data_IF_412677691916
#
_entry.id   IF_412677691916
#
_cell.length_a   1.000
_cell.length_b   1.000
_cell.length_c   1.000
_cell.angle_alpha   90.00
_cell.angle_beta   90.00
_cell.angle_gamma   90.00
#
_symmetry.space_group_name_H-M   'P 1'
#
loop_
_entity.id
_entity.type
_entity.pdbx_description
1 polymer ?
#
# COMPACT_ATOMS: atom_id res chain seq x y z
N UNK A 1 27.56 -8.67 9.92
CA UNK A 1 26.56 -9.09 10.60
C UNK A 1 26.51 -10.90 11.59
N UNK A 2 25.95 -10.42 12.31
CA UNK A 2 25.90 -11.28 13.88
C UNK A 2 25.77 -12.62 13.18
N UNK A 3 25.96 -13.49 13.74
CA UNK A 3 25.34 -14.83 13.29
C UNK A 3 24.21 -14.96 14.46
N UNK A 4 22.95 -15.42 13.75
CA UNK A 4 21.66 -16.21 14.50
C UNK A 4 21.80 -17.48 14.64
N UNK A 5 21.44 -18.05 15.74
CA UNK A 5 20.99 -19.59 16.14
C UNK A 5 20.13 -19.65 15.25
N UNK A 6 19.69 -21.36 14.66
CA UNK A 6 18.74 -21.73 14.43
C UNK A 6 17.12 -21.23 15.08
N UNK A 7 17.20 -21.22 16.39
CA UNK A 7 15.64 -20.80 16.95
C UNK A 7 15.87 -19.33 16.93
N UNK A 8 16.41 -18.73 17.01
CA UNK A 8 16.63 -16.88 16.16
C UNK A 8 16.12 -16.44 14.87
N UNK A 9 16.54 -17.35 14.26
CA UNK A 9 16.30 -17.44 12.35
C UNK A 9 15.08 -17.77 12.28
N UNK A 10 14.35 -18.95 13.55
CA UNK A 10 12.50 -19.02 13.14
C UNK A 10 11.96 -18.41 13.93
N UNK A 11 12.08 -17.94 14.54
CA UNK A 11 11.38 -16.48 15.18
C UNK A 11 11.18 -15.53 14.00
N UNK A 12 12.63 -14.82 14.09
CA UNK A 12 12.52 -13.49 12.93
C UNK A 12 12.18 -13.48 11.82
N UNK A 13 11.56 -15.36 11.10
CA UNK A 13 11.06 -15.69 9.39
C UNK A 13 9.76 -15.78 9.75
N UNK A 14 9.00 -16.13 11.32
CA UNK A 14 7.73 -16.49 11.77
C UNK A 14 7.23 -14.91 11.62
N UNK A 15 7.90 -14.31 12.10
CA UNK A 15 7.43 -12.44 12.20
C UNK A 15 7.64 -12.06 10.66
N UNK A 16 8.28 -12.17 9.61
CA UNK A 16 8.50 -11.86 8.52
C UNK A 16 7.12 -12.28 7.52
N UNK A 17 7.29 -13.73 7.87
CA UNK A 17 5.85 -14.27 6.88
C UNK A 17 4.62 -13.62 7.66
N UNK A 18 4.43 -13.25 8.92
CA UNK A 18 3.21 -12.83 9.35
C UNK A 18 2.65 -11.16 8.61
N UNK A 19 4.18 -10.53 8.85
CA UNK A 19 3.97 -8.97 8.66
C UNK A 19 3.84 -8.76 6.74
N UNK A 20 4.72 -10.08 5.94
CA UNK A 20 4.53 -10.02 4.74
C UNK A 20 3.08 -10.34 4.32
N UNK A 21 2.21 -11.13 4.77
CA UNK A 21 1.23 -11.75 4.73
C UNK A 21 -0.12 -10.39 5.21
N UNK A 22 0.08 -9.39 6.24
CA UNK A 22 -0.37 -8.49 6.29
C UNK A 22 0.05 -7.28 5.79
N UNK A 23 1.18 -7.25 4.77
CA UNK A 23 1.35 -6.23 3.84
C UNK A 23 0.93 -6.46 2.69
N UNK A 24 0.90 -7.74 1.89
CA UNK A 24 0.38 -7.87 0.62
C UNK A 24 -0.69 -8.21 0.67
N UNK A 25 -1.78 -8.71 2.35
CA UNK A 25 -2.97 -8.27 1.84
C UNK A 25 -3.86 -6.95 1.72
N UNK A 26 -2.78 -6.29 2.30
CA UNK A 26 -3.60 -4.66 2.67
C UNK A 26 -3.11 -3.87 1.04
N UNK A 27 -2.36 -4.25 1.15
CA UNK A 27 -2.04 -3.68 -0.31
C UNK A 27 -3.00 -4.11 -1.35
N UNK A 28 -2.90 -5.12 -1.98
CA UNK A 28 -4.25 -5.65 -2.73
C UNK A 28 -5.10 -5.62 -2.29
N UNK A 29 -6.04 -5.49 -0.96
CA UNK A 29 -7.21 -4.71 -0.97
C UNK A 29 -7.40 -3.53 -1.05
N UNK A 30 -6.39 -2.44 -1.00
CA UNK A 30 -5.98 -1.08 -0.94
C UNK A 30 -6.46 -0.79 -2.80
N UNK A 31 -5.56 -1.99 -3.16
CA UNK A 31 -5.70 -1.60 -5.17
C UNK A 31 -7.35 -1.39 -5.19
N UNK A 32 -7.68 -3.08 -5.22
CA UNK A 32 -9.10 -3.47 -5.42
C UNK A 32 -10.36 -2.31 -4.50
N UNK A 33 -10.43 -1.96 -3.59
CA UNK A 33 -11.12 -1.05 -3.02
C UNK A 33 -11.07 -0.27 -3.41
N UNK A 34 -9.71 0.65 -3.81
CA UNK A 34 -9.35 2.21 -4.36
C UNK A 34 -10.17 2.50 -5.52
N UNK A 35 -11.37 1.90 -5.99
CA UNK A 35 -12.12 2.26 -6.97
C UNK A 35 -13.67 3.04 -6.31
N UNK A 36 -13.79 2.76 -5.43
CA UNK A 36 -14.76 3.60 -4.75
C UNK A 36 -14.15 5.00 -3.61
N UNK A 37 -14.51 6.22 -4.80
CA UNK A 37 -14.55 7.27 -3.58
C UNK A 37 -15.94 7.54 -2.63
N UNK A 38 -14.98 8.39 -1.82
CA UNK A 38 -15.96 8.81 -0.71
C UNK A 38 -16.19 9.90 -0.02
N UNK A 39 -16.68 10.94 0.04
CA UNK A 39 -16.94 12.03 0.94
C UNK A 39 -16.38 12.40 2.18
N UNK A 40 -15.12 12.77 2.79
CA UNK A 40 -14.53 13.18 3.90
C UNK A 40 -15.66 14.17 4.25
N UNK A 41 -16.40 13.74 5.08
CA UNK A 41 -17.55 14.36 5.69
C UNK A 41 -17.01 15.91 6.62
N UNK A 42 -16.00 15.16 7.46
CA UNK A 42 -15.03 16.61 8.17
C UNK A 42 -14.56 17.82 7.17
N UNK A 43 -14.29 17.75 6.14
CA UNK A 43 -13.52 18.66 5.09
C UNK A 43 -14.60 18.43 3.93
N UNK A 44 -15.15 19.74 3.63
CA UNK A 44 -15.60 20.15 2.13
C UNK A 44 -14.98 19.71 0.61
N UNK A 45 -15.60 19.22 0.10
CA UNK A 45 -14.81 18.79 -1.22
C UNK A 45 -13.76 17.92 -1.04
N UNK A 46 -13.70 17.53 -0.18
CA UNK A 46 -12.44 16.56 -0.16
C UNK A 46 -12.78 15.44 -0.03
N UNK A 47 -12.54 14.30 -1.59
CA UNK A 47 -13.09 13.40 -1.88
C UNK A 47 -11.55 12.24 -1.63
N UNK A 48 -12.26 11.16 -1.15
CA UNK A 48 -10.62 10.34 -1.16
C UNK A 48 -11.07 9.09 -1.34
N UNK A 49 -10.25 8.05 -2.49
CA UNK A 49 -10.64 6.91 -2.76
C UNK A 49 -10.50 5.70 -0.91
N UNK A 50 -11.13 4.83 -1.22
CA UNK A 50 -11.19 3.88 -0.01
C UNK A 50 -9.87 2.98 0.30
N UNK A 51 -9.00 3.00 -0.92
CA UNK A 51 -7.73 2.70 -0.79
C UNK A 51 -6.87 3.28 0.36
N UNK A 52 -7.19 4.51 0.68
CA UNK A 52 -6.42 5.53 1.32
C UNK A 52 -6.78 5.05 2.60
N UNK A 53 -7.34 4.51 2.87
CA UNK A 53 -8.07 3.93 4.66
C UNK A 53 -7.04 2.80 4.98
N UNK A 54 -6.75 1.58 3.82
CA UNK A 54 -5.91 0.57 4.11
C UNK A 54 -4.65 1.36 3.88
N UNK A 55 -3.86 2.11 3.46
CA UNK A 55 -2.31 2.23 3.13
C UNK A 55 -1.62 2.48 4.40
N UNK A 56 -2.15 3.17 5.63
CA UNK A 56 -1.38 3.43 7.13
C UNK A 56 -0.96 2.12 7.45
N UNK A 57 -1.48 0.80 7.46
CA UNK A 57 -1.19 -0.88 7.86
C UNK A 57 -0.02 -0.96 6.80
N UNK A 58 -0.04 -0.48 6.03
CA UNK A 58 1.27 -0.97 4.30
C UNK A 58 2.20 -0.51 5.03
N UNK A 59 1.86 1.23 5.26
CA UNK A 59 3.53 1.92 5.93
C UNK A 59 4.03 1.97 7.25
N UNK A 60 3.09 1.75 8.31
CA UNK A 60 3.61 0.88 9.55
C UNK A 60 4.63 -0.59 9.26
N UNK A 61 3.49 -1.31 8.39
CA UNK A 61 4.11 -2.98 8.13
C UNK A 61 5.65 -2.77 7.32
N UNK A 62 5.47 -1.58 6.52
CA UNK A 62 6.77 -0.92 5.77
C UNK A 62 8.21 -1.03 6.22
N UNK A 63 7.86 0.13 7.35
CA UNK A 63 8.39 0.53 8.54
C UNK A 63 9.56 -0.55 9.29
N UNK A 64 8.20 -1.54 10.05
CA UNK A 64 8.87 -2.48 10.39
C UNK A 64 9.73 -3.62 9.44
N UNK A 65 9.49 -4.19 8.70
CA UNK A 65 10.30 -5.01 7.85
C UNK A 65 11.68 -4.17 7.21
N UNK A 66 11.55 -2.39 7.15
CA UNK A 66 12.73 -2.33 7.19
C UNK A 66 13.32 -1.69 8.63
N UNK A 67 13.20 -1.56 9.51
CA UNK A 67 13.56 -1.80 10.91
C UNK A 67 14.00 -2.86 11.36
N UNK A 68 13.91 -4.24 11.20
CA UNK A 68 14.10 -5.60 11.40
C UNK A 68 14.99 -6.73 10.32
N UNK A 69 14.71 -6.08 9.16
CA UNK A 69 14.83 -7.31 7.72
C UNK A 69 15.65 -6.57 6.79
N UNK A 70 15.45 -5.02 7.09
CA UNK A 70 16.78 -3.94 6.09
C UNK A 70 16.19 -3.66 4.64
N UNK A 71 16.89 -3.40 3.96
CA UNK A 71 16.43 -2.94 2.51
C UNK A 71 16.76 -4.01 1.90
N UNK A 72 16.69 -5.16 1.85
CA UNK A 72 17.07 -6.47 1.52
C UNK A 72 15.22 -7.10 1.42
N UNK A 73 14.75 -7.09 2.86
CA UNK A 73 13.27 -7.24 3.09
C UNK A 73 12.50 -6.81 2.30
N UNK A 74 12.54 -5.10 2.31
CA UNK A 74 11.32 -4.54 2.14
C UNK A 74 11.26 -4.68 0.44
N UNK A 75 12.63 -5.00 0.01
CA UNK A 75 12.65 -4.97 -1.25
C UNK A 75 12.25 -6.45 -2.02
N UNK A 76 12.33 -7.45 -1.33
CA UNK A 76 11.76 -8.70 -1.31
C UNK A 76 10.20 -8.97 -1.32
N UNK A 77 9.56 -8.12 -0.69
CA UNK A 77 8.05 -8.38 -0.23
C UNK A 77 7.64 -7.04 -0.51
N UNK A 78 8.38 -6.02 -1.51
CA UNK A 78 7.51 -5.56 -2.95
C UNK A 78 7.34 -6.11 -3.70
N UNK A 79 8.64 -6.87 -4.65
CA UNK A 79 8.59 -7.39 -5.83
C UNK A 79 7.53 -8.45 -5.09
N UNK A 80 7.46 -9.24 -4.38
CA UNK A 80 6.10 -10.40 -4.35
C UNK A 80 5.07 -9.77 -4.30
N UNK A 81 4.98 -8.46 -3.67
CA UNK A 81 3.31 -8.28 -4.14
C UNK A 81 2.88 -7.48 -5.06
N UNK A 82 4.25 -6.80 -5.78
CA UNK A 82 3.60 -6.31 -7.62
C UNK A 82 3.41 -7.58 -8.34
N UNK A 83 3.76 -9.02 -8.14
CA UNK A 83 3.61 -9.74 -8.49
C UNK A 83 2.35 -10.65 -8.27
N UNK A 84 1.71 -10.64 -7.18
CA UNK A 84 0.29 -10.77 -6.54
C UNK A 84 -0.49 -9.84 -7.04
N UNK A 85 -0.57 -8.78 -6.77
CA UNK A 85 -1.22 -7.56 -7.20
C UNK A 85 -1.44 -7.68 -9.21
N UNK A 86 0.07 -8.31 -9.56
CA UNK A 86 -0.31 -8.19 -11.03
C UNK A 86 -1.68 -9.29 -11.07
N UNK A 87 -1.13 -10.14 -10.85
CA UNK A 87 -1.67 -11.75 -10.80
C UNK A 87 -3.44 -11.51 -10.27
N UNK A 88 -3.65 -10.88 -9.73
CA UNK A 88 -4.97 -10.51 -8.81
C UNK A 88 -5.26 -9.88 -9.92
N UNK A 89 -5.08 -8.71 -10.49
CA UNK A 89 -6.07 -7.97 -11.67
C UNK A 89 -6.07 -9.10 -12.93
N UNK A 90 -5.38 -10.00 -12.99
CA UNK A 90 -5.18 -10.65 -14.28
C UNK A 90 -6.62 -11.73 -14.15
N UNK A 91 -6.26 -11.99 -13.01
CA UNK A 91 -8.12 -12.94 -12.65
C UNK A 91 -8.96 -12.19 -12.85
N UNK A 92 -9.00 -11.17 -11.84
CA UNK A 92 -10.55 -10.12 -11.95
C UNK A 92 -10.58 -9.96 -13.61
N UNK A 93 -9.84 -9.26 -14.38
CA UNK A 93 -9.88 -9.30 -15.68
C UNK A 93 -10.20 -10.69 -16.36
N UNK A 94 -9.84 -11.43 -16.20
CA UNK A 94 -10.05 -13.18 -16.93
C UNK A 94 -12.11 -13.20 -16.27
N UNK A 95 -12.42 -12.91 -15.22
CA UNK A 95 -13.20 -13.27 -14.77
C UNK A 95 -14.34 -12.48 -15.32
N UNK A 96 -14.39 -10.79 -15.55
CA UNK A 96 -15.57 -10.19 -16.15
C UNK A 96 -15.43 -10.27 -17.36
N UNK A 97 -14.50 -11.57 -18.11
CA UNK A 97 -14.64 -11.83 -19.51
C UNK A 97 -15.68 -13.15 -19.42
N UNK A 98 -15.53 -13.81 -18.40
CA UNK A 98 -16.76 -15.02 -18.65
C UNK A 98 -18.30 -14.71 -18.85
N UNK A 99 -18.87 -15.31 -19.44
CA UNK A 99 -20.26 -15.75 -19.68
C UNK A 99 -21.36 -15.73 -18.61
N UNK A 100 -22.36 -14.58 -17.80
CA UNK A 100 -22.56 -14.89 -16.55
C UNK A 100 -23.86 -15.87 -16.93
N UNK A 101 -23.95 -16.54 -15.82
CA UNK A 101 -25.26 -17.68 -15.83
C UNK A 101 -26.53 -17.25 -15.92
N UNK A 102 -27.53 -17.82 -16.46
CA UNK A 102 -28.73 -17.34 -16.03
C UNK A 102 -29.31 -17.72 -15.10
N UNK A 103 -29.11 -18.38 -14.03
CA UNK A 103 -29.92 -18.49 -12.89
C UNK A 103 -29.33 -17.42 -11.54
N UNK A 104 -27.73 -16.97 -12.38
CA UNK A 104 -27.11 -15.88 -11.14
C UNK A 104 -27.65 -14.75 -11.70
N UNK A 105 -27.78 -14.37 -12.95
CA UNK A 105 -28.64 -13.14 -12.93
C UNK A 105 -30.24 -13.15 -12.56
N UNK A 106 -30.69 -14.21 -12.47
CA UNK A 106 -32.09 -14.50 -12.26
C UNK A 106 -32.37 -14.16 -10.68
N UNK A 107 -31.33 -14.57 -9.56
CA UNK A 107 -31.40 -14.53 -8.53
C UNK A 107 -31.15 -13.07 -7.95
N UNK A 108 -30.30 -12.65 -8.67
CA UNK A 108 -29.83 -10.93 -8.54
C UNK A 108 -30.49 -10.11 -9.64
N UNK A 109 -31.62 -9.98 -10.21
CA UNK A 109 -32.23 -9.06 -11.03
C UNK A 109 -33.27 -8.06 -10.27
N UNK A 110 -33.21 -8.36 -9.04
CA UNK A 110 -33.96 -6.58 -8.38
C UNK A 110 -32.48 -6.66 -6.95
N UNK A 111 -32.75 -5.09 -7.16
CA UNK A 111 -31.46 -4.99 -6.03
C UNK A 111 -32.42 -4.83 -4.34
N UNK A 112 -32.34 -4.81 -3.18
CA UNK A 112 -32.95 -4.95 -1.55
C UNK A 112 -34.17 -4.04 -1.68
N UNK A 113 -34.74 -2.94 -2.55
CA UNK A 113 -35.65 -2.36 -3.02
C UNK A 113 -36.79 -2.47 -3.87
N UNK A 114 -36.32 -3.47 -4.30
CA UNK A 114 -37.17 -3.95 -5.85
C UNK A 114 -36.70 -3.41 -6.81
N UNK A 115 -36.03 -2.64 -7.52
CA UNK A 115 -35.58 -2.04 -8.53
C UNK A 115 -35.00 -3.30 -9.25
N UNK A 116 -35.02 -3.36 -10.54
CA UNK A 116 -34.29 -3.92 -11.60
C UNK A 116 -32.82 -3.39 -11.75
N UNK A 117 -32.04 -4.61 -11.11
CA UNK A 117 -30.70 -4.29 -11.09
C UNK A 117 -29.80 -5.53 -12.12
N UNK A 118 -28.59 -4.84 -13.20
CA UNK A 118 -28.33 -5.62 -14.03
C UNK A 118 -26.60 -6.08 -12.70
N UNK A 119 -26.67 -7.41 -12.49
CA UNK A 119 -25.77 -7.63 -11.38
C UNK A 119 -24.00 -7.65 -11.96
N UNK A 120 -24.39 -8.59 -13.64
CA UNK A 120 -23.14 -8.14 -13.93
C UNK A 120 -22.49 -7.49 -14.22
N UNK A 121 -23.34 -5.96 -15.25
CA UNK A 121 -22.81 -4.65 -15.50
C UNK A 121 -22.88 -3.95 -14.14
N UNK A 122 -22.79 -3.96 -12.83
CA UNK A 122 -22.34 -3.75 -11.76
C UNK A 122 -21.10 -4.44 -11.55
N UNK A 123 -20.63 -5.64 -11.45
CA UNK A 123 -19.55 -6.41 -11.13
C UNK A 123 -18.42 -6.24 -11.96
N UNK A 124 -18.97 -6.21 -13.22
CA UNK A 124 -17.81 -5.53 -14.22
C UNK A 124 -17.80 -3.88 -14.12
N UNK A 125 -18.48 -3.40 -13.90
CA UNK A 125 -18.05 -1.51 -13.23
C UNK A 125 -17.48 -1.64 -12.06
N UNK A 126 -17.18 -2.47 -11.07
CA UNK A 126 -16.72 -2.37 -9.78
C UNK A 126 -14.91 -2.72 -10.07
N UNK A 127 -14.89 -3.89 -11.14
CA UNK A 127 -13.81 -4.71 -10.84
C UNK A 127 -12.81 -4.65 -12.29
N UNK A 128 -13.89 -4.09 -12.97
CA UNK A 128 -12.88 -3.60 -14.20
C UNK A 128 -12.32 -1.96 -14.37
N UNK A 129 -10.82 -2.26 -13.81
CA UNK A 129 -10.74 -0.48 -13.83
C UNK A 129 -9.68 -0.64 -15.00
N UNK A 130 -9.84 0.90 -15.47
CA UNK A 130 -8.54 1.11 -16.07
C UNK A 130 -7.23 0.48 -16.33
N UNK A 131 -6.52 0.10 -17.59
CA UNK A 131 -5.27 -0.32 -17.66
C UNK A 131 -4.30 0.76 -17.06
N UNK A 132 -4.59 1.80 -17.29
CA UNK A 132 -3.82 3.18 -16.73
C UNK A 132 -3.73 3.47 -15.32
N UNK A 133 -4.99 3.04 -14.62
CA UNK A 133 -5.10 3.19 -13.17
C UNK A 133 -4.00 1.71 -12.88
N UNK A 134 -4.03 0.76 -13.10
CA UNK A 134 -3.70 -0.70 -12.58
C UNK A 134 -2.08 -0.47 -12.79
N UNK A 135 -1.63 0.16 -14.07
CA UNK A 135 0.08 0.64 -14.27
C UNK A 135 0.38 1.39 -13.79
N UNK A 136 -0.69 2.56 -13.63
CA UNK A 136 -0.23 3.74 -12.82
C UNK A 136 0.12 3.59 -11.60
N UNK A 137 -0.57 2.73 -10.32
CA UNK A 137 -0.57 2.29 -9.12
C UNK A 137 0.64 1.12 -8.90
N UNK A 138 0.55 0.23 -10.07
CA UNK A 138 2.01 -0.87 -10.02
C UNK A 138 3.46 0.49 -9.71
N UNK A 139 3.62 1.03 -10.83
CA UNK A 139 5.25 1.98 -10.75
C UNK A 139 5.08 3.07 -9.77
N UNK A 140 3.85 3.84 -9.69
CA UNK A 140 3.90 4.79 -8.62
C UNK A 140 3.87 3.80 -6.90
N UNK A 141 3.91 2.99 -6.80
CA UNK A 141 3.69 1.73 -5.71
C UNK A 141 5.59 1.82 -5.33
N UNK A 142 6.07 0.78 -6.70
CA UNK A 142 6.94 0.44 -6.80
C UNK A 142 8.24 1.66 -6.47
N UNK A 143 8.40 2.86 -7.41
CA UNK A 143 9.14 4.20 -7.01
C UNK A 143 8.86 4.39 -5.63
N UNK A 144 7.68 4.23 -4.88
CA UNK A 144 7.19 5.03 -3.79
C UNK A 144 7.90 4.25 -2.38
N UNK A 145 7.90 2.55 -3.13
CA UNK A 145 8.41 1.71 -2.04
C UNK A 145 9.98 1.64 -1.57
N UNK A 146 10.46 1.63 -3.16
CA UNK A 146 11.79 1.82 -3.17
C UNK A 146 12.61 3.37 -2.40
N UNK A 147 12.02 4.41 -2.64
CA UNK A 147 12.68 5.58 -2.55
C UNK A 147 12.52 5.79 -0.87
N UNK A 148 10.85 5.08 -0.37
CA UNK A 148 10.71 4.85 1.36
C UNK A 148 11.66 4.29 1.82
N UNK A 149 12.12 2.78 1.39
CA UNK A 149 13.31 2.01 2.00
C UNK A 149 14.89 3.08 2.02
N UNK A 150 14.94 3.95 0.81
CA UNK A 150 16.37 4.52 0.73
C UNK A 150 16.60 5.35 1.82
N UNK A 151 15.36 6.17 1.97
CA UNK A 151 15.47 7.56 2.60
C UNK A 151 15.57 6.96 3.86
N UNK A 152 14.50 5.83 4.66
CA UNK A 152 14.47 5.38 5.88
C UNK A 152 15.70 4.82 7.00
N UNK A 153 16.73 4.43 5.31
CA UNK A 153 17.99 3.88 5.76
C UNK A 153 18.73 4.50 5.90
N UNK A 154 19.15 5.75 5.03
CA UNK A 154 19.87 6.92 5.24
C UNK A 154 19.26 7.85 6.43
N UNK A 155 18.35 8.37 7.18
CA UNK A 155 17.96 8.83 8.16
C UNK A 155 18.33 8.06 9.33
N UNK A 156 18.30 6.18 9.09
CA UNK A 156 18.71 5.15 10.33
C UNK A 156 19.92 5.79 10.58
N UNK A 157 21.02 5.47 9.53
CA UNK A 157 22.59 5.89 9.53
C UNK A 157 22.69 7.03 9.88
N UNK A 158 22.53 8.30 9.37
CA UNK A 158 22.54 9.02 10.01
C UNK A 158 22.30 9.65 11.61
N UNK A 159 20.96 9.20 12.13
CA UNK A 159 20.43 9.07 13.50
C UNK A 159 21.22 8.02 14.17
N UNK A 160 22.10 7.06 13.66
CA UNK A 160 22.84 6.09 14.52
C UNK A 160 21.82 4.85 15.10
N UNK A 161 20.37 5.10 14.44
CA UNK A 161 19.37 4.44 15.11
C UNK A 161 18.70 4.98 16.12
N UNK A 162 18.48 6.10 16.43
CA UNK A 162 17.66 6.95 17.03
C UNK A 162 17.00 7.70 16.43
N UNK A 163 15.41 8.08 17.14
CA UNK A 163 14.34 8.36 16.57
C UNK A 163 13.63 7.73 15.41
N UNK A 164 12.91 6.99 16.50
CA UNK A 164 12.44 5.83 14.97
C UNK A 164 11.23 6.82 14.25
N UNK A 165 10.36 7.69 14.87
CA UNK A 165 9.72 8.71 14.07
C UNK A 165 10.18 9.37 13.64
N UNK A 166 11.29 9.92 13.24
CA UNK A 166 11.98 10.55 12.40
C UNK A 166 12.74 9.53 11.12
N UNK A 167 12.42 8.33 10.97
CA UNK A 167 12.94 7.55 10.07
C UNK A 167 11.67 7.22 9.37
N UNK A 168 10.82 6.57 10.08
CA UNK A 168 9.39 6.55 9.75
C UNK A 168 8.29 7.10 9.10
N UNK A 169 8.15 8.25 9.60
CA UNK A 169 7.62 9.38 8.86
C UNK A 169 8.32 9.84 7.67
N UNK A 170 9.41 10.46 8.18
CA UNK A 170 10.21 11.33 7.63
C UNK A 170 10.20 10.46 6.12
N UNK A 171 10.98 9.43 6.20
CA UNK A 171 10.26 8.71 4.66
C UNK A 171 9.10 8.27 3.97
N UNK A 172 8.50 8.25 4.74
CA UNK A 172 6.82 8.37 4.55
C UNK A 172 6.78 9.34 3.43
N UNK A 173 6.38 10.68 4.26
CA UNK A 173 6.61 11.56 3.72
C UNK A 173 7.19 12.37 2.55
N UNK A 174 8.53 11.88 2.22
CA UNK A 174 8.99 11.95 1.37
C UNK A 174 8.54 10.63 0.01
N UNK A 175 8.49 9.82 0.41
CA UNK A 175 8.05 8.98 -0.88
C UNK A 175 6.17 9.23 -1.08
N UNK A 176 5.37 8.99 -0.48
CA UNK A 176 4.22 9.45 -0.66
C UNK A 176 3.96 10.54 -1.50
N UNK A 177 5.01 11.78 -1.38
CA UNK A 177 5.13 12.88 -2.69
C UNK A 177 4.96 12.34 -3.27
N UNK A 178 5.78 11.66 -3.94
CA UNK A 178 6.34 10.89 -5.04
C UNK A 178 4.94 10.52 -6.28
N UNK A 179 4.67 9.56 -4.85
CA UNK A 179 3.42 8.19 -5.35
C UNK A 179 2.26 8.77 -5.83
N UNK A 180 1.74 10.49 -5.31
CA UNK A 180 0.23 11.10 -5.09
C UNK A 180 0.92 11.33 -6.48
N UNK A 181 1.47 11.92 -7.16
CA UNK A 181 2.04 12.37 -8.57
C UNK A 181 1.92 11.18 -9.35
N UNK A 182 2.69 10.26 -9.09
CA UNK A 182 3.04 9.51 -10.61
C UNK A 182 2.09 8.71 -10.80
N UNK A 183 1.04 8.30 -9.63
CA UNK A 183 -0.52 7.52 -10.08
C UNK A 183 -1.23 8.22 -11.24
N UNK A 184 -1.12 9.53 -10.46
CA UNK A 184 -1.87 10.35 -11.30
C UNK A 184 -1.60 10.69 -12.82
N UNK A 185 -0.06 11.15 -12.85
CA UNK A 185 0.31 11.20 -14.14
C UNK A 185 -0.01 10.11 -15.15
N UNK A 186 0.44 8.81 -14.96
CA UNK A 186 0.13 8.09 -15.52
C UNK A 186 -1.02 7.18 -15.92
N UNK A 187 -2.22 7.09 -15.02
CA UNK A 187 -3.39 7.09 -14.95
C UNK A 187 -4.07 8.04 -15.25
N UNK A 188 -3.95 9.28 -15.51
CA UNK A 188 -4.91 10.12 -15.78
C UNK A 188 -4.18 11.50 -17.10
N UNK A 189 -3.23 11.17 -17.34
CA UNK A 189 -2.44 12.21 -18.05
C UNK A 189 -1.79 11.08 -19.20
N UNK A 190 -0.96 10.09 -19.05
CA UNK A 190 -0.04 9.35 -20.10
C UNK A 190 -1.32 8.71 -20.50
N UNK A 191 -2.39 7.55 -19.60
CA UNK A 191 -2.79 6.55 -20.30
C UNK A 191 -4.09 6.70 -20.07
N UNK A 192 -4.98 7.96 -19.89
CA UNK A 192 -5.80 7.89 -19.99
C UNK A 192 -6.50 7.82 -21.24
N UNK A 193 -7.96 7.45 -21.12
CA UNK A 193 -8.64 6.86 -22.97
C UNK A 193 -8.71 8.39 -23.33
N UNK A 194 -9.12 8.33 -24.86
CA UNK A 194 -9.17 9.52 -25.33
C UNK A 194 -10.07 10.23 -25.08
N UNK A 195 -10.34 11.64 -25.38
CA UNK A 195 -11.12 12.80 -24.53
C UNK A 195 -11.44 12.70 -23.32
N UNK A 196 -10.14 12.00 -22.61
CA UNK A 196 -10.62 11.58 -20.94
C UNK A 196 -9.18 12.34 -19.86
N UNK A 197 -8.63 12.89 -21.03
CA UNK A 197 -7.11 13.10 -20.15
C UNK A 197 -7.24 14.34 -19.01
N UNK A 198 -6.74 14.09 -18.28
CA UNK A 198 -6.50 15.33 -17.20
C UNK A 198 -5.52 16.45 -17.89
N UNK A 199 -5.61 17.64 -17.40
CA UNK A 199 -4.81 18.77 -17.24
C UNK A 199 -3.71 18.65 -16.61
N UNK A 200 -2.26 18.87 -16.86
CA UNK A 200 -1.56 18.78 -15.58
C UNK A 200 -1.68 19.60 -14.47
N UNK A 201 -2.89 20.81 -14.25
CA UNK A 201 -3.54 21.98 -13.40
C UNK A 201 -4.14 20.58 -12.65
N UNK A 202 -4.85 19.91 -13.09
CA UNK A 202 -6.29 18.89 -12.35
C UNK A 202 -5.24 17.74 -11.77
N UNK A 203 -4.00 17.12 -12.19
CA UNK A 203 -2.89 16.68 -11.49
C UNK A 203 -2.48 16.67 -10.35
N UNK A 204 -1.93 18.18 -10.56
CA UNK A 204 -1.34 18.83 -9.40
C UNK A 204 -2.39 19.22 -8.49
N UNK A 205 -3.19 19.42 -8.32
CA UNK A 205 -4.26 19.98 -7.65
C UNK A 205 -4.84 18.65 -7.00
N UNK A 206 -5.23 17.62 -7.77
CA UNK A 206 -5.53 16.39 -6.67
C UNK A 206 -4.72 15.60 -5.86
N UNK A 207 -3.31 15.57 -6.55
CA UNK A 207 -2.24 15.08 -6.33
C UNK A 207 -1.98 15.99 -4.90
N UNK A 208 -1.87 17.16 -5.14
CA UNK A 208 -1.32 18.07 -3.67
C UNK A 208 -2.33 17.34 -2.50
N UNK A 209 -3.73 17.65 -2.79
CA UNK A 209 -4.54 17.11 -1.75
C UNK A 209 -4.73 15.59 -1.53
N UNK A 210 -4.07 14.67 -2.52
CA UNK A 210 -3.72 13.52 -1.85
C UNK A 210 -2.66 13.02 -0.82
N UNK A 211 -1.67 14.15 -0.98
CA UNK A 211 -0.56 14.06 -0.49
C UNK A 211 -0.72 14.95 0.63
N UNK A 212 -1.24 15.96 1.01
CA UNK A 212 -1.77 16.40 2.25
C UNK A 212 -2.61 15.55 3.38
N UNK A 213 -3.53 14.73 2.55
CA UNK A 213 -3.74 13.54 3.24
C UNK A 213 -2.89 12.87 3.75
N UNK A 214 -2.24 11.89 3.12
CA UNK A 214 -1.38 11.09 3.26
C UNK A 214 -0.42 11.84 4.27
N UNK A 215 0.39 12.77 3.86
CA UNK A 215 1.20 12.97 5.39
C UNK A 215 0.60 13.78 6.41
N UNK A 216 -1.18 14.09 6.61
CA UNK A 216 -1.34 14.04 7.90
C UNK A 216 -1.70 12.11 8.77
N UNK A 217 -1.85 11.29 7.88
CA UNK A 217 -2.40 10.60 7.98
C UNK A 217 -0.80 9.73 8.88
N UNK A 218 0.34 9.80 7.94
CA UNK A 218 1.47 9.76 8.25
C UNK A 218 2.35 10.14 9.54
N UNK A 219 1.98 11.04 10.04
CA UNK A 219 2.02 11.74 11.84
C UNK A 219 1.02 10.68 12.53
N UNK A 220 -0.40 11.28 12.49
CA UNK A 220 -1.45 10.39 12.41
C UNK A 220 -0.84 9.17 13.64
N UNK A 221 -0.63 7.89 12.50
CA UNK A 221 0.09 6.92 12.62
C UNK A 221 1.36 6.42 13.74
N UNK A 222 2.07 7.70 13.81
CA UNK A 222 3.57 7.71 14.76
C UNK A 222 3.14 6.66 15.70
N UNK A 223 2.35 6.76 16.75
CA UNK A 223 1.91 6.09 17.86
C UNK A 223 2.01 4.65 17.88
N UNK A 224 1.35 4.20 16.67
CA UNK A 224 1.04 3.13 16.52
C UNK A 224 2.27 1.99 16.01
N UNK A 225 3.24 3.03 15.31
CA UNK A 225 4.63 2.36 14.75
C UNK A 225 5.57 2.11 16.17
N UNK A 226 5.19 3.13 17.03
CA UNK A 226 6.07 2.74 18.72
C UNK A 226 5.43 1.62 19.45
N UNK A 227 4.20 1.42 19.36
CA UNK A 227 3.26 0.69 19.75
C UNK A 227 3.77 -1.06 19.17
N UNK A 228 3.92 -0.86 17.49
CA UNK A 228 4.37 -1.98 16.71
C UNK A 228 5.28 -2.56 17.10
N UNK A 229 6.59 -1.84 17.29
CA UNK A 229 8.08 -1.97 17.56
C UNK A 229 8.15 -2.51 19.31
N UNK A 230 7.54 -1.95 19.87
CA UNK A 230 7.45 -2.47 21.29
C UNK A 230 6.71 -4.13 20.96
N UNK A 231 5.47 -4.56 20.76
CA UNK A 231 5.23 -6.12 20.74
C UNK A 231 6.15 -6.82 20.14
N UNK A 232 6.64 -5.92 18.59
CA UNK A 232 7.70 -7.29 18.41
C UNK A 232 9.32 -7.02 19.32
N UNK A 233 9.40 -6.17 19.78
CA UNK A 233 10.67 -6.49 20.71
C UNK A 233 10.65 -7.27 21.96
N UNK A 234 8.67 -7.23 22.47
CA UNK A 234 8.78 -7.92 23.86
C UNK A 234 8.66 -9.26 22.76
N UNK A 235 8.09 -9.56 22.02
CA UNK A 235 7.87 -11.48 20.98
C UNK A 235 9.62 -11.77 21.16
N UNK A 236 10.43 -10.73 20.44
CA UNK A 236 12.03 -11.58 19.92
C UNK A 236 12.52 -11.13 21.40
N UNK A 237 12.47 -10.74 22.39
CA UNK A 237 13.49 -10.49 23.42
C UNK A 237 14.49 -9.31 22.98
N UNK A 238 14.66 -8.54 24.09
CA UNK A 238 15.79 -7.46 23.49
C UNK A 238 17.01 -7.75 23.01
N UNK A 239 17.55 -9.19 23.18
CA UNK A 239 18.98 -9.36 22.37
C UNK A 239 18.74 -9.50 20.73
N UNK A 240 17.76 -10.44 20.99
CA UNK A 240 17.49 -10.33 19.27
C UNK A 240 16.99 -9.50 18.49
N UNK A 241 16.36 -8.67 19.42
CA UNK A 241 15.55 -7.01 18.42
C UNK A 241 16.76 -6.89 17.83
N UNK A 242 17.99 -6.45 18.69
CA UNK A 242 19.08 -5.64 18.85
C UNK A 242 19.69 -6.36 17.52
N UNK A 243 20.04 -7.23 17.33
CA UNK A 243 20.68 -7.80 16.54
C UNK A 243 20.41 -7.86 15.12
N UNK A 244 18.93 -7.95 15.16
CA UNK A 244 18.48 -7.56 13.84
C UNK A 244 18.31 -6.44 13.49
N UNK A 245 17.86 -5.59 14.08
CA UNK A 245 17.95 -3.96 13.97
C UNK A 245 19.36 -3.83 13.69
N UNK A 246 20.51 -4.32 14.16
CA UNK A 246 21.70 -4.61 13.76
C UNK A 246 22.05 -4.54 12.17
N UNK A 247 22.02 -6.17 12.14
CA UNK A 247 22.05 -6.72 10.89
C UNK A 247 21.30 -6.20 9.63
N UNK A 248 20.32 -5.51 9.82
CA UNK A 248 19.19 -4.59 8.62
C UNK A 248 20.24 -3.48 8.44
N UNK A 249 21.03 -2.53 9.38
CA UNK A 249 21.54 -1.47 8.75
C UNK A 249 22.66 -2.19 7.89
N UNK A 250 23.22 -3.47 7.64
CA UNK A 250 24.20 -3.95 6.78
C UNK A 250 23.81 -4.50 5.71
N UNK A 251 22.51 -4.68 6.09
CA UNK A 251 21.45 -5.50 4.69
C UNK A 251 21.45 -4.52 3.02
#
# INVERSE_FOLDING_TARGET
>A
MQKLNVEEEKKLNNIFIFLSGIFVTNAILAEILGTKIFDFSFIKDFNLSVGVLIWPVVFITTDIINEYFGKKGVKKISYFTILLISYSFIIIFLSTKLTPNSYWLNINKFDYQGNLFDVNYAYNTIFLQSIGIIIGSIVAFLIAQLLDVFVFQKIKKITSGKFIWLRATGSTVVSQLIDSFIVLLIAFYFLAPEGKSWSISQVFNVGSDNYIFKFSVAIIITPAIYLSHYLIDKYLGKQLAEKAKSNALLS
#
